data_IF_116028625064
#
_entry.id   IF_116028625064
#
_cell.length_a   1.000
_cell.length_b   1.000
_cell.length_c   1.000
_cell.angle_alpha   90.00
_cell.angle_beta   90.00
_cell.angle_gamma   90.00
#
_symmetry.space_group_name_H-M   'P 1'
#
loop_
_entity.id
_entity.type
_entity.pdbx_description
1 polymer ?
#
# COMPACT_ATOMS: atom_id res chain seq x y z
N UNK A 1 -2.41 2.34 -5.83
CA UNK A 1 -2.99 2.55 -7.28
C UNK A 1 -4.91 2.15 -6.86
N UNK A 2 -5.49 2.88 -7.72
CA UNK A 2 -7.29 2.84 -7.61
C UNK A 2 -7.82 1.32 -7.64
N UNK A 3 -8.23 0.70 -7.67
CA UNK A 3 -9.31 -0.45 -8.01
C UNK A 3 -10.75 0.07 -8.06
N UNK A 4 -10.98 0.06 -9.51
CA UNK A 4 -11.93 0.51 -10.13
C UNK A 4 -13.14 -0.35 -10.37
N UNK A 5 -14.90 -0.42 -10.44
CA UNK A 5 -15.52 -0.99 -9.87
C UNK A 5 -15.72 -1.89 -12.02
N UNK A 6 -15.43 -0.95 -12.82
CA UNK A 6 -15.59 -1.48 -14.35
C UNK A 6 -14.51 -0.49 -15.25
N UNK A 7 -14.43 -0.89 -16.59
CA UNK A 7 -12.96 -0.79 -17.11
C UNK A 7 -13.34 0.65 -17.25
N UNK A 8 -13.21 1.78 -16.05
CA UNK A 8 -13.37 3.19 -16.91
C UNK A 8 -13.02 3.87 -15.81
N UNK A 9 -12.46 5.27 -16.15
CA UNK A 9 -11.97 6.19 -14.82
C UNK A 9 -12.85 6.54 -14.32
N UNK A 10 -14.34 7.43 -15.31
CA UNK A 10 -15.26 7.44 -14.32
C UNK A 10 -16.34 6.62 -13.86
N UNK A 11 -15.98 5.11 -13.37
CA UNK A 11 -16.40 4.80 -12.53
C UNK A 11 -16.20 4.94 -11.48
N UNK A 12 -16.82 4.08 -10.43
CA UNK A 12 -16.66 4.50 -9.03
C UNK A 12 -15.05 3.28 -8.53
N UNK A 13 -14.40 4.45 -7.70
CA UNK A 13 -12.99 3.40 -7.24
C UNK A 13 -13.26 2.63 -5.58
N UNK A 14 -13.70 1.61 -6.36
CA UNK A 14 -13.76 0.23 -4.84
C UNK A 14 -13.10 -0.01 -3.89
N UNK A 15 -11.39 0.47 -4.22
CA UNK A 15 -10.54 -0.36 -3.26
C UNK A 15 -9.60 0.55 -3.75
N UNK A 16 -8.00 0.15 -3.19
CA UNK A 16 -6.84 0.80 -3.76
C UNK A 16 -5.46 -0.28 -3.38
N UNK A 17 -5.07 -0.53 -4.34
CA UNK A 17 -3.72 -1.71 -4.15
C UNK A 17 -2.66 -0.50 -3.44
N UNK A 18 -1.72 -1.19 -1.96
CA UNK A 18 -1.02 -0.33 -1.73
C UNK A 18 0.45 -1.09 -2.46
N UNK A 19 1.30 -0.24 -2.29
CA UNK A 19 2.54 -0.28 -2.78
C UNK A 19 3.64 -1.78 -2.21
N UNK A 20 3.83 -2.26 -3.29
CA UNK A 20 4.04 -3.71 -2.58
C UNK A 20 2.97 -5.11 -2.30
N UNK A 21 1.48 -4.68 -2.34
CA UNK A 21 0.80 -5.77 -2.84
C UNK A 21 0.49 -6.08 -4.02
N UNK A 22 0.32 -7.68 -3.60
CA UNK A 22 0.26 -8.77 -4.40
C UNK A 22 -1.49 -9.04 -5.32
N UNK A 23 -1.46 -9.17 -7.06
CA UNK A 23 -2.64 -9.65 -7.38
C UNK A 23 -2.15 -10.30 -8.31
N UNK A 24 -3.52 -11.15 -9.10
CA UNK A 24 -3.07 -11.74 -10.04
C UNK A 24 -4.60 -10.80 -11.08
N UNK A 25 -3.69 -10.89 -12.69
CA UNK A 25 -4.39 -10.48 -13.81
C UNK A 25 -5.46 -11.55 -13.88
N UNK A 26 -6.69 -11.31 -13.81
CA UNK A 26 -7.76 -12.41 -14.95
C UNK A 26 -8.09 -12.12 -15.93
N UNK A 27 -7.88 -10.88 -16.42
CA UNK A 27 -8.39 -10.24 -17.92
C UNK A 27 -7.52 -9.25 -18.32
N UNK A 28 -7.20 -8.76 -19.37
CA UNK A 28 -6.49 -7.98 -20.15
C UNK A 28 -7.13 -7.46 -21.16
N UNK A 29 -7.37 -5.83 -21.35
CA UNK A 29 -7.64 -5.21 -22.42
C UNK A 29 -6.53 -4.14 -23.34
N UNK A 30 -6.78 -3.08 -23.77
CA UNK A 30 -6.00 -2.44 -24.30
C UNK A 30 -5.26 -1.10 -23.11
N UNK A 31 -6.50 -0.91 -22.55
CA UNK A 31 -6.24 0.01 -21.20
C UNK A 31 -6.19 -0.27 -19.59
N UNK A 32 -6.81 -1.66 -19.55
CA UNK A 32 -7.04 -2.57 -17.95
C UNK A 32 -7.12 -3.54 -18.03
N UNK A 33 -6.56 -4.04 -16.76
CA UNK A 33 -6.62 -5.30 -16.01
C UNK A 33 -7.87 -5.47 -15.16
N UNK A 34 -8.39 -6.49 -15.29
CA UNK A 34 -9.47 -7.06 -14.45
C UNK A 34 -8.38 -7.84 -13.60
N UNK A 35 -8.33 -7.93 -12.11
CA UNK A 35 -7.79 -8.43 -11.38
C UNK A 35 -7.87 -8.66 -10.11
N UNK A 36 -7.65 -9.81 -8.84
CA UNK A 36 -7.81 -10.25 -7.68
C UNK A 36 -6.82 -9.84 -7.18
N UNK A 37 -7.48 -9.25 -6.26
CA UNK A 37 -6.03 -9.23 -5.10
C UNK A 37 -5.47 -10.22 -4.43
N UNK A 38 -4.43 -10.52 -3.79
CA UNK A 38 -3.84 -12.05 -2.92
C UNK A 38 -4.77 -11.99 -1.77
N UNK A 39 -4.50 -10.37 -1.01
CA UNK A 39 -4.74 -11.12 0.30
C UNK A 39 -6.48 -10.64 0.69
N UNK A 40 -7.20 -10.13 -0.34
CA UNK A 40 -8.61 -10.69 0.20
C UNK A 40 -9.76 -11.13 -0.46
N UNK A 41 -8.94 -11.42 -1.63
CA UNK A 41 -9.67 -11.88 -3.36
C UNK A 41 -10.21 -10.66 -3.80
N UNK A 42 -10.10 -9.40 -3.55
CA UNK A 42 -11.29 -8.58 -3.82
C UNK A 42 -10.69 -7.91 -5.72
N UNK A 43 -11.79 -8.80 -6.57
CA UNK A 43 -12.42 -8.03 -7.77
C UNK A 43 -12.58 -6.72 -7.97
N UNK A 44 -11.56 -6.33 -9.36
CA UNK A 44 -12.36 -4.86 -9.87
C UNK A 44 -10.69 -4.48 -10.65
N UNK A 45 -10.88 -3.24 -11.69
CA UNK A 45 -10.35 -3.34 -12.63
C UNK A 45 -9.55 -1.82 -12.05
N UNK A 46 -7.76 -2.31 -12.90
CA UNK A 46 -6.76 -1.18 -12.58
C UNK A 46 -6.42 -0.57 -14.41
N UNK A 47 -5.97 0.38 -14.22
CA UNK A 47 -5.17 1.23 -15.40
C UNK A 47 -4.14 0.22 -15.75
N UNK A 48 -3.72 -0.32 -17.01
CA UNK A 48 -2.88 -1.10 -17.55
C UNK A 48 -1.22 0.15 -16.88
N UNK A 49 -0.82 -0.81 -16.24
CA UNK A 49 0.66 -0.33 -15.83
C UNK A 49 1.93 -1.78 -15.99
N UNK A 50 2.86 -1.29 -15.89
CA UNK A 50 4.10 -2.05 -15.97
C UNK A 50 4.24 -2.32 -14.40
N UNK A 51 3.79 -3.53 -14.12
CA UNK A 51 3.67 -3.98 -12.37
C UNK A 51 5.05 -5.40 -12.68
N UNK A 52 6.12 -5.07 -11.41
CA UNK A 52 6.98 -6.37 -11.23
C UNK A 52 6.30 -7.62 -10.50
N UNK A 53 6.37 -8.55 -11.39
CA UNK A 53 5.46 -9.95 -10.85
C UNK A 53 6.33 -10.81 -9.95
N UNK A 54 7.61 -10.63 -9.62
CA UNK A 54 8.54 -11.21 -8.77
C UNK A 54 8.92 -10.13 -7.28
N UNK A 55 8.38 -9.18 -7.44
CA UNK A 55 8.68 -8.58 -6.35
C UNK A 55 8.16 -8.98 -4.99
N UNK A 56 9.33 -9.20 -3.89
CA UNK A 56 9.23 -9.78 -2.97
C UNK A 56 9.31 -9.31 -1.39
N UNK A 57 8.41 -8.06 -0.64
CA UNK A 57 8.30 -7.54 0.13
C UNK A 57 9.00 -8.06 1.19
N UNK A 58 10.21 -6.83 1.90
CA UNK A 58 10.96 -7.79 3.41
C UNK A 58 10.79 -6.96 4.44
N UNK A 59 10.39 -5.82 3.99
CA UNK A 59 9.60 -4.71 5.17
C UNK A 59 8.56 -4.29 4.69
N UNK A 60 7.49 -3.98 6.19
CA UNK A 60 6.81 -3.11 5.75
C UNK A 60 6.42 -1.37 6.46
N UNK A 61 5.87 -0.47 5.88
CA UNK A 61 6.04 0.80 6.39
C UNK A 61 5.02 0.62 7.81
N UNK A 62 5.51 1.47 8.53
CA UNK A 62 4.96 1.27 10.09
C UNK A 62 4.73 2.60 10.35
N UNK A 63 4.10 3.67 9.61
CA UNK A 63 3.66 5.31 9.85
C UNK A 63 2.70 5.65 8.66
N UNK A 64 1.85 6.43 9.02
CA UNK A 64 0.37 6.62 8.19
C UNK A 64 0.86 6.95 6.96
N UNK A 65 1.97 7.78 6.77
CA UNK A 65 2.79 8.22 5.19
C UNK A 65 4.33 8.35 5.75
N UNK A 66 5.19 7.71 5.09
CA UNK A 66 6.52 7.56 4.74
C UNK A 66 6.92 8.04 3.52
N UNK A 67 7.77 9.32 3.62
CA UNK A 67 8.53 10.53 2.86
C UNK A 67 9.57 9.51 1.78
N UNK A 68 9.80 9.16 0.64
CA UNK A 68 10.37 9.12 0.10
C UNK A 68 11.33 10.15 -0.15
N UNK A 69 13.03 9.56 -0.56
CA UNK A 69 13.99 10.20 -0.79
C UNK A 69 14.52 9.73 -1.63
N UNK A 70 15.65 11.11 -2.48
CA UNK A 70 17.01 10.26 -3.57
C UNK A 70 17.87 11.07 -2.57
N UNK A 71 19.25 10.25 -3.30
CA UNK A 71 20.02 10.62 -3.19
C UNK A 71 20.86 10.90 -4.27
N UNK A 72 21.67 12.29 -3.90
CA UNK A 72 22.29 13.12 -5.17
C UNK A 72 23.36 13.73 -4.10
N UNK A 73 24.47 13.78 -4.57
CA UNK A 73 25.68 14.25 -4.38
C UNK A 73 26.61 13.97 -2.73
N UNK A 74 25.54 12.63 -2.54
CA UNK A 74 25.85 12.08 -0.91
C UNK A 74 25.04 12.44 -0.03
N UNK A 75 24.22 13.27 -0.21
CA UNK A 75 22.85 14.00 0.40
C UNK A 75 21.57 13.11 0.22
N UNK A 76 20.74 13.14 1.31
CA UNK A 76 19.24 12.77 0.98
C UNK A 76 19.04 13.49 1.27
N UNK A 77 17.71 13.87 0.14
CA UNK A 77 16.91 15.12 -0.53
C UNK A 77 15.18 14.58 -0.13
N UNK A 78 14.46 15.10 0.33
CA UNK A 78 13.37 14.49 0.53
C UNK A 78 12.55 15.12 -1.03
N UNK A 79 11.60 14.08 -1.53
CA UNK A 79 10.61 14.41 -2.69
C UNK A 79 9.18 14.68 -2.43
N UNK A 80 8.32 14.72 -3.34
CA UNK A 80 6.68 14.87 -2.79
C UNK A 80 6.16 13.81 -2.82
N UNK A 81 7.03 12.83 -2.82
CA UNK A 81 5.74 11.55 -2.57
C UNK A 81 6.57 11.05 -1.37
N UNK A 82 5.03 9.76 -1.40
CA UNK A 82 5.16 9.01 0.06
C UNK A 82 4.60 7.78 -0.30
N UNK A 83 4.82 6.61 0.84
CA UNK A 83 4.21 5.28 0.88
C UNK A 83 3.26 5.46 2.10
N UNK A 84 2.65 4.89 2.00
CA UNK A 84 1.15 4.88 2.78
C UNK A 84 1.48 4.02 3.89
N UNK A 85 0.58 3.84 4.79
CA UNK A 85 0.98 2.26 6.06
C UNK A 85 1.03 1.21 5.64
N UNK A 86 1.66 0.51 5.71
CA UNK A 86 1.51 -1.21 5.63
C UNK A 86 1.34 -1.41 4.03
N UNK A 87 2.09 -0.40 3.57
CA UNK A 87 2.86 -0.97 2.28
C UNK A 87 4.46 -1.51 2.52
N UNK A 88 4.77 -2.59 1.54
CA UNK A 88 5.78 -3.50 1.58
C UNK A 88 7.03 -2.98 0.56
N UNK A 89 7.62 -3.30 1.10
CA UNK A 89 9.41 -2.79 0.41
C UNK A 89 10.08 -3.88 0.25
N UNK A 90 10.90 -4.22 -0.85
CA UNK A 90 11.76 -4.68 -0.59
C UNK A 90 13.25 -3.85 -0.49
N UNK A 91 14.33 -4.53 0.73
CA UNK A 91 15.54 -4.17 0.94
C UNK A 91 16.46 -4.40 -0.20
N UNK A 92 17.28 -3.50 -0.45
CA UNK A 92 18.16 -3.17 -1.89
C UNK A 92 19.36 -2.84 -0.92
N UNK A 93 19.83 -1.74 -0.06
CA UNK A 93 20.80 -1.27 0.70
C UNK A 93 20.52 -0.44 1.54
N UNK A 94 21.81 -0.17 2.54
CA UNK A 94 21.02 0.18 3.87
C UNK A 94 22.61 1.87 3.32
N UNK A 95 22.24 2.72 3.88
CA UNK A 95 23.01 3.87 4.14
C UNK A 95 22.74 4.97 5.26
N UNK A 96 23.41 5.03 6.46
CA UNK A 96 23.04 5.63 7.75
C UNK A 96 21.98 5.02 8.38
N UNK A 97 20.63 6.18 8.54
CA UNK A 97 19.43 5.97 8.68
C UNK A 97 18.59 5.29 7.82
N UNK A 98 18.86 5.57 6.29
CA UNK A 98 18.41 5.46 5.44
C UNK A 98 18.18 4.04 4.64
N UNK A 99 17.32 3.17 4.17
CA UNK A 99 17.01 1.95 3.25
C UNK A 99 16.80 2.47 2.10
N UNK A 100 17.25 1.87 0.73
CA UNK A 100 17.26 1.58 -0.79
C UNK A 100 15.99 0.92 -0.77
N UNK A 101 14.99 0.86 -1.21
CA UNK A 101 13.75 -0.08 -1.74
C UNK A 101 13.76 0.00 -3.21
N UNK A 102 13.78 0.60 -4.15
CA UNK A 102 13.86 1.00 -5.05
C UNK A 102 15.37 1.68 -5.72
N UNK A 103 15.91 1.35 -7.41
CA UNK A 103 16.79 2.31 -7.42
C UNK A 103 17.06 3.93 -7.22
N UNK A 104 17.44 4.61 -6.27
CA UNK A 104 17.78 5.88 -5.63
C UNK A 104 15.96 6.18 -5.56
N UNK A 105 15.27 5.24 -4.67
CA UNK A 105 14.58 5.76 -3.65
C UNK A 105 14.49 5.71 -2.30
N UNK A 106 14.55 5.71 -1.11
CA UNK A 106 14.97 6.02 -0.16
C UNK A 106 13.85 5.73 0.91
N UNK A 107 14.09 5.83 2.19
CA UNK A 107 13.47 5.64 3.15
C UNK A 107 13.88 5.69 4.50
N UNK A 108 13.17 6.41 5.34
CA UNK A 108 13.66 6.25 7.00
C UNK A 108 13.77 4.79 7.65
N UNK A 109 15.10 4.44 7.45
CA UNK A 109 14.58 3.07 8.82
C UNK A 109 13.91 2.79 9.89
N UNK A 110 13.64 4.10 10.55
CA UNK A 110 12.65 4.20 11.51
C UNK A 110 11.12 3.89 11.25
N UNK A 111 10.90 4.51 9.96
CA UNK A 111 9.47 4.10 9.55
C UNK A 111 9.25 2.91 8.95
N UNK A 112 10.52 1.88 8.88
CA UNK A 112 10.07 0.25 9.07
C UNK A 112 9.97 -0.28 10.07
N UNK A 113 9.17 -1.82 9.80
CA UNK A 113 9.21 -2.76 10.43
C UNK A 113 9.66 -4.04 9.28
N UNK A 114 10.30 -5.02 9.49
CA UNK A 114 10.19 -6.06 9.21
C UNK A 114 8.75 -6.84 8.49
N UNK A 115 9.14 -7.72 7.26
CA UNK A 115 7.52 -7.73 7.09
C UNK A 115 6.62 -8.58 7.47
N UNK A 116 7.63 -9.80 8.48
CA UNK A 116 6.54 -10.38 10.05
C UNK A 116 6.60 -9.95 10.79
N UNK A 117 6.63 -8.78 11.21
CA UNK A 117 6.42 -7.78 12.42
C UNK A 117 5.01 -7.91 12.77
N UNK A 118 4.42 -8.32 13.73
CA UNK A 118 2.71 -8.46 14.15
C UNK A 118 2.79 -7.17 15.34
N UNK A 119 1.58 -6.42 15.37
CA UNK A 119 1.14 -5.75 16.22
C UNK A 119 0.06 -6.11 16.51
N UNK A 120 0.82 -6.78 17.84
CA UNK A 120 -1.19 -7.42 18.70
C UNK A 120 -2.23 -6.09 19.13
N UNK A 121 -1.80 -4.72 19.26
CA UNK A 121 -2.17 -3.09 19.80
C UNK A 121 -2.87 -2.95 18.86
N UNK A 122 -4.35 -3.68 18.24
CA UNK A 122 -4.91 -2.51 16.83
C UNK A 122 -5.11 -1.25 17.25
N UNK A 123 -5.72 -0.58 18.51
CA UNK A 123 -5.73 0.47 18.87
C UNK A 123 -4.66 1.58 17.94
N UNK A 124 -3.18 0.70 17.98
CA UNK A 124 -1.87 2.02 17.98
C UNK A 124 -2.32 2.11 16.50
N UNK A 125 -2.52 1.15 15.45
CA UNK A 125 -3.02 1.14 14.18
C UNK A 125 -3.98 2.25 14.14
N UNK A 126 -5.08 2.07 14.41
CA UNK A 126 -5.75 2.74 14.69
C UNK A 126 -6.24 3.95 14.45
N UNK A 127 -5.32 4.61 15.77
CA UNK A 127 -4.99 5.98 15.93
C UNK A 127 -3.88 6.26 14.93
N UNK A 128 -3.35 5.95 14.19
CA UNK A 128 -2.25 6.64 12.98
C UNK A 128 -3.63 7.18 11.58
N UNK A 129 -4.77 6.41 11.93
CA UNK A 129 -6.08 7.21 11.04
C UNK A 129 -6.87 8.34 11.89
N UNK A 130 -6.33 8.44 12.57
CA UNK A 130 -7.51 9.99 13.37
C UNK A 130 -7.02 11.03 12.67
N UNK A 131 -8.11 11.67 12.48
CA UNK A 131 -8.16 13.29 11.16
C UNK A 131 -7.83 12.42 9.64
N UNK A 132 -7.85 11.40 9.57
CA UNK A 132 -8.25 11.69 7.94
C UNK A 132 -9.31 11.51 7.65
N UNK A 133 -9.07 12.03 6.39
CA UNK A 133 -10.87 12.26 5.79
C UNK A 133 -11.61 10.60 5.58
N UNK A 134 -12.62 10.96 5.45
CA UNK A 134 -13.56 9.47 5.21
C UNK A 134 -13.10 9.92 3.56
N UNK A 135 -12.87 8.58 2.45
CA UNK A 135 -12.79 8.77 1.27
C UNK A 135 -13.57 7.18 0.84
N UNK A 136 -14.85 7.12 0.11
CA UNK A 136 -14.80 5.73 -0.37
C UNK A 136 -14.19 5.36 -1.09
N UNK A 137 -13.83 3.82 -0.85
CA UNK A 137 -12.84 3.20 -1.19
C UNK A 137 -11.35 3.46 -1.28
N UNK A 138 -11.24 4.29 0.06
CA UNK A 138 -9.67 4.80 0.42
C UNK A 138 -9.08 3.64 1.24
N UNK A 139 -8.20 3.89 0.99
CA UNK A 139 -7.11 2.74 2.05
C UNK A 139 -5.75 3.66 2.56
N UNK A 140 -5.50 4.60 2.31
CA UNK A 140 -4.34 5.11 2.53
C UNK A 140 -4.85 6.64 3.53
N UNK A 141 -3.61 7.33 3.63
CA UNK A 141 -3.44 8.53 4.76
C UNK A 141 -4.51 9.98 3.86
N UNK A 142 -4.56 9.50 2.18
CA UNK A 142 -5.40 10.58 1.46
C UNK A 142 -7.03 10.55 1.51
N UNK A 143 -7.59 9.57 2.46
CA UNK A 143 -8.45 9.18 2.91
C UNK A 143 -8.75 7.84 3.22
N UNK A 144 -9.42 7.57 3.93
CA UNK A 144 -10.11 5.88 4.34
C UNK A 144 -11.50 5.94 4.75
N UNK A 145 -12.18 4.55 3.76
CA UNK A 145 -13.73 4.52 4.47
C UNK A 145 -13.38 3.33 5.97
N UNK A 146 -14.73 3.13 6.21
CA UNK A 146 -15.30 2.48 7.52
C UNK A 146 -14.22 1.21 7.23
N UNK A 147 -15.09 0.17 6.49
CA UNK A 147 -14.51 -0.99 6.55
C UNK A 147 -12.81 -1.34 5.99
N UNK A 148 -11.93 -0.38 5.29
CA UNK A 148 -10.43 -0.08 5.08
C UNK A 148 -10.08 0.01 6.23
N UNK A 149 -10.46 0.81 6.98
CA UNK A 149 -9.87 1.26 8.50
C UNK A 149 -9.68 -0.12 9.67
N UNK A 150 -11.11 -1.09 9.79
CA UNK A 150 -10.51 -2.30 10.36
C UNK A 150 -10.11 -3.23 9.85
N UNK A 151 -9.96 -3.32 8.27
CA UNK A 151 -9.15 -4.39 7.18
C UNK A 151 -7.97 -3.90 7.30
N UNK A 152 -7.40 -3.03 7.88
CA UNK A 152 -5.90 -2.44 7.41
C UNK A 152 -5.12 -3.18 8.83
N UNK A 153 -6.01 -2.93 9.59
CA UNK A 153 -5.22 -3.57 10.92
C UNK A 153 -4.63 -5.22 10.37
N UNK A 154 -5.78 -6.10 9.72
CA UNK A 154 -5.65 -7.52 9.69
C UNK A 154 -4.30 -7.65 8.37
N UNK A 155 -4.52 -6.30 7.68
CA UNK A 155 -4.02 -6.30 6.27
C UNK A 155 -2.50 -6.16 6.65
N UNK A 156 -1.71 -5.68 7.78
CA UNK A 156 -0.81 -5.08 8.22
C UNK A 156 -0.10 -6.46 8.76
N UNK A 157 -1.10 -7.13 9.54
CA UNK A 157 -0.69 -8.29 10.37
C UNK A 157 -0.76 -9.70 9.16
N UNK A 158 -1.11 -9.30 7.93
CA UNK A 158 -1.06 -10.38 7.14
C UNK A 158 -2.35 -11.82 7.29
N UNK A 159 -3.44 -11.28 8.07
CA UNK A 159 -4.14 -11.82 8.40
C UNK A 159 -5.47 -12.00 7.44
N UNK A 160 -6.12 -12.89 6.58
CA UNK A 160 -7.39 -12.45 5.96
C UNK A 160 -8.76 -11.52 6.70
N UNK A 161 -8.81 -10.62 6.00
CA UNK A 161 -10.47 -10.21 6.59
C UNK A 161 -10.77 -9.28 5.06
N UNK A 162 -12.27 -9.77 4.92
CA UNK A 162 -12.74 -8.63 3.89
C UNK A 162 -12.64 -7.92 3.51
N UNK A 163 -13.03 -6.68 2.37
CA UNK A 163 -13.14 -5.89 1.75
C UNK A 163 -14.00 -5.10 2.18
N UNK A 164 -15.36 -5.55 2.47
CA UNK A 164 -16.60 -4.92 2.08
C UNK A 164 -17.36 -5.66 3.72
N UNK A 165 -17.79 -4.26 4.04
CA UNK A 165 -18.44 -4.68 5.40
C UNK A 165 -19.26 -5.10 5.45
N UNK A 166 -19.91 -5.46 4.50
CA UNK A 166 -20.69 -6.52 4.11
C UNK A 166 -20.57 -8.41 4.65
N UNK A 167 -19.36 -8.29 4.45
CA UNK A 167 -18.46 -9.41 4.09
C UNK A 167 -17.66 -9.55 5.74
N UNK A 168 -17.67 -8.37 6.39
CA UNK A 168 -16.82 -8.52 7.82
C UNK A 168 -17.54 -9.10 8.67
#
# INVERSE_FOLDING_TARGET
>A
VNIYSSPSAKSEIISQILYGEKFKILSKNQKWFKIKTNFDNYIGYIKKNKFNQSFKPTHKIYKLKSKIFKRINGKFLSTKDFLPFASGISFKSKKNNFIEFEKNKWIKKRDLKKINHYEKNYVKILKLFLNSKYLWGGKTYKGIDCSALIQIYFYYNRIFFPRDSKDQ
#
